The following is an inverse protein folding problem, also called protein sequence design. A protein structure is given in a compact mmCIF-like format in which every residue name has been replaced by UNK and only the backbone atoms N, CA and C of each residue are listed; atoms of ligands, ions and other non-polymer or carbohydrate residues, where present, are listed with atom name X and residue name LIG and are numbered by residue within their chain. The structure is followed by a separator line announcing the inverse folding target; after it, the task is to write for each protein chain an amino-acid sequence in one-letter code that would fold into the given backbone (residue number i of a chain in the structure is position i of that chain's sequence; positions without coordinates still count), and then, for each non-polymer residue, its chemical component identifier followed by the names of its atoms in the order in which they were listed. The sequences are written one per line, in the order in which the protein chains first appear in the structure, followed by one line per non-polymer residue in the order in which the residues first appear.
data_IF_569832048436
#
_entry.id   IF_569832048436
#
_cell.length_a   1.000
_cell.length_b   1.000
_cell.length_c   1.000
_cell.angle_alpha   90.00
_cell.angle_beta   90.00
_cell.angle_gamma   90.00
#
_symmetry.space_group_name_H-M   'P 1'
#
loop_
_entity.id
_entity.type
_entity.pdbx_description
1 polymer ?
#
# COMPACT_ATOMS: atom_id res chain seq x y z
N UNK A 1 41.17 15.95 -10.58
CA UNK A 1 39.94 15.04 -11.30
C UNK A 1 38.56 15.81 -11.93
N UNK A 2 38.55 16.08 -13.35
CA UNK A 2 37.63 16.62 -13.76
C UNK A 2 36.31 16.23 -12.99
N UNK A 3 35.68 16.80 -12.73
CA UNK A 3 33.90 16.76 -12.32
C UNK A 3 32.93 15.97 -13.17
N UNK A 4 32.56 15.27 -13.14
CA UNK A 4 31.23 14.45 -14.14
C UNK A 4 29.90 14.79 -13.49
N UNK A 5 29.38 15.08 -13.82
CA UNK A 5 27.74 15.51 -13.72
C UNK A 5 27.20 14.31 -13.39
N UNK A 6 27.18 12.60 -14.25
CA UNK A 6 26.61 12.08 -14.36
C UNK A 6 27.46 10.89 -13.33
N UNK A 7 28.06 11.06 -12.81
CA UNK A 7 28.85 10.26 -11.83
C UNK A 7 28.11 10.83 -10.71
N UNK A 8 28.09 12.08 -10.34
CA UNK A 8 27.27 12.43 -8.71
C UNK A 8 26.08 12.06 -8.81
N UNK A 9 25.26 12.38 -9.93
CA UNK A 9 23.41 11.70 -10.51
C UNK A 9 23.86 10.60 -9.75
N UNK A 10 24.43 9.51 -9.93
CA UNK A 10 24.90 8.13 -9.87
C UNK A 10 25.17 8.29 -8.39
N UNK A 11 25.76 8.64 -7.81
CA UNK A 11 26.43 8.73 -6.56
C UNK A 11 25.00 9.16 -5.69
N UNK A 12 24.25 10.03 -5.79
CA UNK A 12 22.97 10.56 -5.46
C UNK A 12 21.88 9.77 -5.46
N UNK A 13 21.49 8.83 -6.61
CA UNK A 13 20.90 7.59 -6.06
C UNK A 13 21.26 6.29 -5.57
N UNK A 14 22.82 6.73 -4.89
CA UNK A 14 22.75 5.59 -4.38
C UNK A 14 23.25 6.15 -2.63
N UNK A 15 22.77 7.20 -2.34
CA UNK A 15 22.43 7.93 -1.11
C UNK A 15 21.71 6.82 -0.25
N UNK A 16 21.69 6.62 0.95
CA UNK A 16 21.07 5.90 1.84
C UNK A 16 20.00 6.79 2.39
N UNK A 17 18.57 6.21 1.80
CA UNK A 17 17.03 7.11 2.18
C UNK A 17 17.38 6.83 3.62
N UNK A 18 16.47 8.75 4.27
CA UNK A 18 16.22 8.50 5.68
C UNK A 18 14.81 7.87 6.22
N UNK A 19 14.80 6.94 7.28
CA UNK A 19 13.76 6.46 7.56
C UNK A 19 13.19 6.79 9.34
N UNK A 20 14.21 8.24 9.16
CA UNK A 20 13.63 9.00 10.23
C UNK A 20 13.33 10.45 9.79
N UNK A 21 13.21 11.07 10.58
CA UNK A 21 13.38 12.92 10.27
C UNK A 21 14.25 13.59 10.41
N UNK A 22 15.54 13.27 8.68
CA UNK A 22 16.33 13.89 8.98
C UNK A 22 16.58 15.98 9.29
N UNK A 23 17.36 16.43 9.74
CA UNK A 23 17.52 17.71 10.32
C UNK A 23 16.86 18.70 9.03
N UNK A 24 17.92 18.50 7.97
CA UNK A 24 17.72 19.32 6.23
C UNK A 24 15.87 19.45 6.04
N UNK A 25 15.44 17.97 6.49
CA UNK A 25 13.78 17.79 5.89
C UNK A 25 13.04 18.36 7.47
N UNK A 26 13.17 18.66 8.15
CA UNK A 26 12.59 19.06 9.81
C UNK A 26 11.76 20.61 9.24
N UNK A 27 12.64 21.27 8.89
CA UNK A 27 12.14 23.00 8.11
C UNK A 27 10.92 22.68 7.25
N UNK A 28 11.16 21.76 6.55
CA UNK A 28 10.24 21.55 5.01
C UNK A 28 8.98 21.35 5.75
N UNK A 29 9.15 19.84 6.39
CA UNK A 29 7.93 19.50 7.27
C UNK A 29 7.39 20.00 7.48
N UNK A 30 7.91 21.43 8.51
CA UNK A 30 7.10 21.94 9.99
C UNK A 30 6.85 23.16 8.92
N UNK A 31 6.83 23.22 7.84
CA UNK A 31 6.22 24.78 6.75
C UNK A 31 5.24 24.03 6.33
N UNK A 32 5.51 22.50 6.25
CA UNK A 32 4.69 21.99 5.11
C UNK A 32 2.87 21.89 6.22
N UNK A 33 3.68 21.30 7.41
CA UNK A 33 2.46 21.35 8.66
C UNK A 33 1.88 22.70 8.84
N UNK A 34 2.14 23.36 9.12
CA UNK A 34 2.03 24.71 9.49
C UNK A 34 1.15 25.28 8.54
N UNK A 35 1.20 25.50 6.67
CA UNK A 35 0.40 25.70 6.03
C UNK A 35 -0.59 25.52 6.04
N UNK A 36 -1.20 23.55 6.77
CA UNK A 36 -2.01 23.15 7.34
C UNK A 36 -2.69 23.83 8.18
N UNK A 37 -2.48 23.61 9.42
CA UNK A 37 -3.06 24.48 10.39
C UNK A 37 -2.74 25.29 10.98
N UNK A 38 -2.55 26.18 10.04
CA UNK A 38 -2.37 28.09 10.21
C UNK A 38 -2.71 28.50 8.71
N UNK A 39 -3.74 27.79 8.25
CA UNK A 39 -4.50 28.80 7.13
C UNK A 39 -4.54 30.23 7.33
N UNK A 40 -4.01 30.99 6.42
CA UNK A 40 -3.93 32.98 6.70
C UNK A 40 -5.73 33.43 6.70
N UNK A 41 -6.44 32.75 6.88
CA UNK A 41 -8.32 32.87 6.99
C UNK A 41 -8.20 31.97 8.80
N UNK A 42 -9.44 32.96 9.78
CA UNK A 42 -9.56 32.36 10.32
C UNK A 42 -10.11 30.71 11.01
N UNK A 43 -10.56 30.41 9.78
CA UNK A 43 -11.01 28.86 9.75
C UNK A 43 -9.73 27.55 10.57
N UNK A 44 -8.54 28.20 10.40
CA UNK A 44 -7.72 26.97 11.06
C UNK A 44 -7.69 26.04 12.42
N UNK A 45 -8.35 26.90 13.31
CA UNK A 45 -8.47 25.95 14.96
C UNK A 45 -9.12 24.88 14.58
N UNK A 46 -10.05 24.81 13.64
CA UNK A 46 -11.19 23.62 13.70
C UNK A 46 -10.11 22.61 12.96
N UNK A 47 -9.10 22.55 12.53
CA UNK A 47 -8.38 21.54 11.67
C UNK A 47 -7.59 21.25 12.78
N UNK A 48 -6.53 21.88 13.35
CA UNK A 48 -5.74 21.81 14.82
C UNK A 48 -6.55 21.31 15.71
N UNK A 49 -7.60 21.33 16.05
CA UNK A 49 -8.49 20.91 17.06
C UNK A 49 -8.71 19.16 16.69
N UNK A 50 -9.22 19.15 15.68
CA UNK A 50 -9.18 17.42 15.22
C UNK A 50 -7.95 16.61 15.08
N UNK A 51 -6.91 17.52 14.63
CA UNK A 51 -5.28 17.08 14.66
C UNK A 51 -5.05 17.00 15.72
N UNK A 52 -5.41 17.56 17.09
CA UNK A 52 -5.19 17.81 18.33
C UNK A 52 -5.36 16.29 19.05
N UNK A 53 -7.00 16.22 18.75
CA UNK A 53 -7.96 15.36 19.72
C UNK A 53 -7.47 13.95 19.06
N UNK A 54 -7.02 13.88 17.68
CA UNK A 54 -6.46 12.64 17.39
C UNK A 54 -5.22 12.14 17.93
N UNK A 55 -4.27 13.12 18.32
CA UNK A 55 -3.09 12.74 18.73
C UNK A 55 -2.67 12.68 20.08
N UNK A 56 -3.61 13.90 20.89
CA UNK A 56 -3.09 13.99 22.39
C UNK A 56 -4.26 12.71 23.21
N UNK A 57 -5.36 12.00 22.70
CA UNK A 57 -6.22 10.87 23.12
C UNK A 57 -6.83 11.60 24.29
N UNK A 58 -6.59 12.80 24.85
CA UNK A 58 -7.35 13.78 25.90
C UNK A 58 -7.92 14.80 25.81
N UNK A 59 -8.96 15.22 25.99
CA UNK A 59 -9.89 16.54 25.62
C UNK A 59 -8.68 18.26 26.08
N UNK A 60 -8.97 18.95 24.88
CA UNK A 60 -7.98 20.33 25.63
C UNK A 60 -8.44 20.36 26.70
N UNK A 61 -7.59 21.47 27.34
CA UNK A 61 -8.17 22.04 28.93
C UNK A 61 -9.14 23.13 28.41
N UNK A 62 -10.48 23.06 29.20
CA UNK A 62 -11.64 23.70 28.81
C UNK A 62 -11.64 24.75 29.80
N UNK A 63 -10.55 25.84 28.62
CA UNK A 63 -10.07 27.17 29.59
C UNK A 63 -11.27 28.32 29.13
N UNK A 64 -11.39 29.05 29.58
CA UNK A 64 -12.59 30.35 29.10
C UNK A 64 -11.74 31.82 28.14
N UNK A 65 -11.19 31.21 28.11
CA UNK A 65 -9.56 32.04 26.94
C UNK A 65 -10.16 32.00 25.78
N UNK A 66 -10.19 33.23 25.54
CA UNK A 66 -10.03 33.88 23.93
C UNK A 66 -9.77 33.06 22.78
N UNK A 67 -10.19 32.62 21.42
CA UNK A 67 -10.00 31.92 20.18
C UNK A 67 -8.98 32.52 20.03
N UNK A 68 -7.87 33.91 20.01
CA UNK A 68 -6.42 33.88 20.35
C UNK A 68 -5.51 33.22 21.08
N UNK A 69 -6.24 33.36 22.39
CA UNK A 69 -5.05 32.21 23.20
C UNK A 69 -4.99 31.36 22.82
N UNK A 70 -6.25 30.29 22.94
CA UNK A 70 -6.22 29.44 22.48
C UNK A 70 -6.05 28.83 21.17
N UNK A 71 -5.26 29.16 20.87
CA UNK A 71 -5.00 29.28 18.99
C UNK A 71 -3.32 28.85 19.16
N UNK A 72 -2.68 30.00 20.36
CA UNK A 72 -1.98 30.25 20.66
C UNK A 72 -1.33 29.07 21.58
N UNK A 73 -2.18 28.82 22.19
CA UNK A 73 -1.82 27.58 23.27
C UNK A 73 -1.93 26.20 22.49
N UNK A 74 -2.26 25.94 20.59
CA UNK A 74 -2.06 24.82 20.07
C UNK A 74 -1.29 24.78 19.47
N UNK A 75 -0.81 26.15 18.54
CA UNK A 75 -0.04 26.26 17.94
C UNK A 75 1.73 25.95 18.98
N UNK A 76 2.11 26.31 20.02
CA UNK A 76 3.17 26.19 20.69
C UNK A 76 2.53 24.64 21.05
N UNK A 77 1.84 23.84 20.91
CA UNK A 77 1.65 22.53 21.23
C UNK A 77 2.16 21.52 20.19
N UNK A 78 1.74 22.12 18.63
CA UNK A 78 2.30 21.41 17.58
C UNK A 78 3.95 21.48 17.41
N UNK A 79 4.41 22.81 17.86
CA UNK A 79 5.69 23.24 17.10
C UNK A 79 6.34 22.44 18.54
N UNK A 80 6.30 22.47 19.57
CA UNK A 80 6.58 21.40 20.92
C UNK A 80 6.64 19.75 20.41
N UNK A 81 5.32 19.21 20.20
CA UNK A 81 5.38 18.09 19.60
C UNK A 81 6.12 17.60 18.20
N UNK A 82 6.28 18.20 17.69
CA UNK A 82 7.28 18.15 16.26
C UNK A 82 8.47 18.45 16.45
N UNK A 83 9.32 18.36 17.72
CA UNK A 83 10.74 19.03 17.82
C UNK A 83 11.14 17.82 17.53
N UNK A 84 10.42 16.18 17.84
CA UNK A 84 10.57 14.91 18.08
C UNK A 84 10.34 14.29 16.40
N UNK A 85 11.20 13.40 15.65
CA UNK A 85 10.63 13.13 14.36
C UNK A 85 9.28 12.25 14.46
N UNK A 86 9.12 11.14 15.58
CA UNK A 86 7.83 10.73 15.65
C UNK A 86 6.76 11.72 15.64
N UNK A 87 6.89 12.34 17.00
CA UNK A 87 5.62 13.91 16.61
C UNK A 87 5.75 14.28 15.00
N UNK A 88 6.34 14.62 14.28
CA UNK A 88 6.27 15.20 13.11
C UNK A 88 6.04 14.35 12.18
N UNK A 89 6.04 12.91 12.71
CA UNK A 89 5.47 11.93 11.79
C UNK A 89 4.11 11.50 11.68
N UNK A 90 3.90 11.97 12.91
CA UNK A 90 2.40 11.33 13.80
C UNK A 90 1.29 12.45 13.40
N UNK A 91 2.07 13.42 13.33
CA UNK A 91 1.35 14.75 12.86
C UNK A 91 1.05 14.30 11.48
N UNK A 92 1.49 14.18 10.39
CA UNK A 92 1.47 14.17 9.00
C UNK A 92 0.43 13.10 8.72
N UNK A 93 1.18 12.00 9.66
CA UNK A 93 -0.08 11.08 9.55
C UNK A 93 -1.68 11.18 9.54
N UNK A 94 -2.10 11.92 10.45
CA UNK A 94 -3.44 12.62 11.58
C UNK A 94 -3.44 13.91 10.50
N UNK A 95 -3.30 14.48 9.71
CA UNK A 95 -3.40 15.41 8.83
C UNK A 95 -3.64 14.22 7.59
N UNK A 96 -2.94 13.83 6.78
CA UNK A 96 -3.39 12.68 5.57
C UNK A 96 -4.27 11.88 5.89
N UNK A 97 -4.88 11.53 7.12
CA UNK A 97 -5.74 10.10 7.45
C UNK A 97 -7.55 11.38 7.77
N UNK A 98 -6.98 12.60 8.31
CA UNK A 98 -8.39 13.47 8.97
C UNK A 98 -8.86 14.71 7.63
N UNK A 99 -7.81 15.23 7.41
CA UNK A 99 -7.82 16.43 6.40
C UNK A 99 -7.10 16.10 4.94
N UNK A 100 -8.07 15.40 4.51
CA UNK A 100 -7.40 14.81 3.10
C UNK A 100 -7.57 15.88 2.12
N UNK A 101 -6.58 16.30 1.48
CA UNK A 101 -6.51 17.02 0.63
C UNK A 101 -5.65 17.03 -0.57
N UNK A 102 -5.78 16.45 -1.85
CA UNK A 102 -5.44 15.89 -2.79
C UNK A 102 -3.62 16.78 -3.30
N UNK A 103 -4.04 18.18 -3.46
CA UNK A 103 -2.92 19.56 -3.45
C UNK A 103 -2.12 19.18 -2.24
N UNK A 104 -2.36 19.10 -0.84
CA UNK A 104 -1.61 18.61 0.11
C UNK A 104 -0.66 17.47 0.08
N UNK A 105 -1.29 16.28 0.03
CA UNK A 105 -0.58 15.10 -0.68
C UNK A 105 0.72 15.16 -1.77
N UNK A 106 0.40 16.02 -2.56
CA UNK A 106 1.06 16.15 -3.74
C UNK A 106 2.30 16.83 -3.48
N UNK A 107 2.45 18.07 -2.16
CA UNK A 107 3.88 19.03 -2.10
C UNK A 107 4.15 17.78 -1.03
N UNK A 108 3.53 17.31 -0.40
CA UNK A 108 4.15 16.61 0.78
C UNK A 108 5.09 15.56 0.07
N UNK A 109 4.55 15.11 -1.27
CA UNK A 109 5.15 13.72 -1.60
C UNK A 109 6.72 14.69 -2.19
N UNK A 110 6.60 15.83 -2.91
CA UNK A 110 7.68 16.59 -3.21
C UNK A 110 8.70 16.64 -2.51
N UNK A 111 7.95 17.37 -1.68
CA UNK A 111 9.16 17.42 -0.22
C UNK A 111 9.86 16.42 0.20
N UNK A 112 9.44 14.97 0.18
CA UNK A 112 9.76 13.60 0.93
C UNK A 112 10.63 13.11 -0.30
N UNK A 113 10.23 13.39 -1.52
CA UNK A 113 11.08 12.83 -2.55
C UNK A 113 12.34 13.68 -2.60
N UNK A 114 12.43 15.33 -2.27
CA UNK A 114 13.75 16.26 -2.65
C UNK A 114 14.25 15.93 -1.72
N UNK A 115 13.68 15.43 -0.46
CA UNK A 115 14.56 15.49 0.91
C UNK A 115 14.98 13.98 1.20
N UNK A 116 15.14 12.78 0.35
CA UNK A 116 15.27 11.61 0.33
C UNK A 116 14.90 10.63 1.55
N UNK A 117 13.75 11.15 1.87
CA UNK A 117 13.00 10.33 2.84
C UNK A 117 12.65 9.05 2.89
N UNK A 118 12.93 7.36 3.62
CA UNK A 118 12.62 6.92 3.21
C UNK A 118 10.82 6.43 3.30
N UNK A 119 10.15 7.90 3.34
CA UNK A 119 8.83 7.75 3.44
C UNK A 119 8.59 8.30 1.70
N UNK A 120 6.85 7.61 1.89
CA UNK A 120 6.38 8.03 0.78
C UNK A 120 4.55 8.48 0.79
N UNK A 121 4.41 9.11 0.46
CA UNK A 121 2.57 8.94 0.63
C UNK A 121 1.81 7.96 -0.08
N UNK A 122 0.83 7.16 0.96
CA UNK A 122 0.68 6.19 0.32
C UNK A 122 -0.49 6.43 -1.50
N UNK A 123 -0.50 5.04 -2.01
CA UNK A 123 -1.63 5.47 -3.38
C UNK A 123 -2.62 5.97 -2.69
N UNK A 124 -3.36 6.06 -1.97
CA UNK A 124 -4.60 6.36 -1.33
C UNK A 124 -4.89 7.74 -1.14
N UNK A 125 -3.61 8.88 -0.47
CA UNK A 125 -3.47 9.82 -0.16
C UNK A 125 -3.38 9.88 1.19
N UNK A 126 -3.86 9.43 1.85
CA UNK A 126 -4.48 9.14 3.36
C UNK A 126 -3.26 8.80 4.59
N UNK A 127 -2.22 8.45 4.39
CA UNK A 127 -1.00 7.98 4.72
C UNK A 127 0.04 7.79 4.72
N UNK A 128 1.07 7.45 5.16
CA UNK A 128 2.37 7.27 4.82
C UNK A 128 2.80 5.66 5.01
N UNK A 129 3.85 5.59 3.58
CA UNK A 129 4.36 4.09 3.93
C UNK A 129 5.37 4.09 3.72
N UNK A 130 6.28 3.06 3.69
CA UNK A 130 8.07 3.10 3.04
C UNK A 130 7.88 3.20 1.83
N UNK A 131 9.54 3.85 1.36
CA UNK A 131 9.25 3.91 -0.05
C UNK A 131 9.82 2.73 -0.30
N UNK A 132 9.07 2.31 -1.71
CA UNK A 132 9.47 1.42 -2.15
C UNK A 132 10.12 1.51 -3.64
N UNK A 133 10.74 0.40 -4.19
CA UNK A 133 11.20 0.65 -5.62
C UNK A 133 10.41 1.25 -6.58
N UNK A 134 10.28 2.57 -7.10
CA UNK A 134 9.56 3.20 -7.84
C UNK A 134 8.68 1.71 -9.07
N UNK A 135 9.09 0.80 -9.51
CA UNK A 135 8.81 -0.40 -10.29
C UNK A 135 7.84 -1.25 -9.39
N UNK A 136 8.44 -1.55 -8.91
CA UNK A 136 7.20 -2.16 -8.00
C UNK A 136 6.06 -1.66 -7.27
N UNK A 137 5.93 -0.05 -7.29
CA UNK A 137 4.93 0.46 -6.95
C UNK A 137 4.05 0.43 -8.24
N UNK A 138 4.57 1.16 -9.03
CA UNK A 138 3.93 1.06 -10.69
C UNK A 138 3.40 -0.34 -11.01
N UNK A 139 4.01 -1.18 -10.50
CA UNK A 139 2.92 -2.91 -11.13
C UNK A 139 1.70 -3.03 -10.33
N UNK A 140 1.90 -2.34 -8.75
CA UNK A 140 0.81 -2.25 -8.17
C UNK A 140 -0.30 -1.30 -8.35
N UNK A 141 0.39 -0.21 -8.71
CA UNK A 141 -0.91 0.44 -9.08
C UNK A 141 -1.93 -0.08 -10.47
N UNK A 142 -0.49 -0.21 -11.46
CA UNK A 142 -1.25 -0.71 -13.09
C UNK A 142 -2.21 -2.17 -12.74
N UNK A 143 -2.11 -2.82 -11.56
CA UNK A 143 -2.25 -3.92 -10.66
C UNK A 143 -4.07 -3.72 -10.59
N UNK A 144 -3.70 -2.85 -9.15
CA UNK A 144 -5.09 -2.25 -8.88
C UNK A 144 -6.45 -1.70 -9.76
N UNK A 145 -5.51 -1.00 -11.03
CA UNK A 145 -6.45 -0.21 -12.61
C UNK A 145 -7.02 -0.99 -12.84
N UNK A 146 -6.49 -2.06 -13.46
CA UNK A 146 -7.22 -3.49 -14.40
C UNK A 146 -7.69 -4.21 -13.35
N UNK A 147 -7.58 -4.71 -12.35
CA UNK A 147 -8.84 -4.84 -11.13
C UNK A 147 -10.37 -4.91 -10.96
N UNK A 148 -10.99 -5.60 -10.99
CA UNK A 148 -12.55 -5.01 -10.99
C UNK A 148 -12.89 -4.42 -9.26
N UNK A 149 -13.22 -3.06 -9.16
CA UNK A 149 -13.64 -2.00 -8.07
C UNK A 149 -13.43 -2.74 -6.57
N UNK A 150 -13.70 -4.26 -6.42
CA UNK A 150 -13.87 -5.25 -4.97
C UNK A 150 -12.27 -5.48 -4.73
N UNK A 151 -11.96 -6.28 -6.11
CA UNK A 151 -10.40 -6.41 -6.15
C UNK A 151 -9.44 -4.93 -5.87
N UNK A 152 -9.72 -3.56 -6.47
CA UNK A 152 -8.81 -2.81 -6.49
C UNK A 152 -8.45 -2.43 -5.06
N UNK A 153 -9.67 -2.27 -4.41
CA UNK A 153 -9.97 -1.99 -2.92
C UNK A 153 -9.12 -2.48 -1.71
N UNK A 154 -9.19 -4.23 -2.22
CA UNK A 154 -8.73 -5.19 -1.69
C UNK A 154 -7.01 -5.37 -1.59
N UNK A 155 -6.42 -4.85 -2.75
CA UNK A 155 -5.28 -4.53 -3.33
C UNK A 155 -4.86 -3.53 -2.44
N UNK A 156 -5.36 -2.11 -2.62
CA UNK A 156 -4.72 -1.01 -1.89
C UNK A 156 -4.77 -0.85 -0.46
N UNK A 157 -6.00 -1.84 -0.09
CA UNK A 157 -5.39 -2.44 1.94
C UNK A 157 -4.88 -3.42 2.05
N UNK A 158 -4.45 -4.40 1.15
CA UNK A 158 -3.07 -5.21 1.33
C UNK A 158 -2.02 -4.65 1.22
N UNK A 159 -1.38 -3.81 0.30
CA UNK A 159 0.06 -3.07 -0.08
C UNK A 159 -0.60 -1.92 1.17
N UNK A 160 -1.01 -1.27 1.61
CA UNK A 160 -1.33 -0.24 2.69
C UNK A 160 -0.80 -1.11 4.25
N UNK A 161 -1.34 -1.86 4.34
CA UNK A 161 -1.25 -3.22 5.64
C UNK A 161 0.09 -3.68 5.46
N UNK A 162 1.19 -4.30 4.37
CA UNK A 162 2.59 -4.51 3.99
C UNK A 162 3.50 -3.77 3.70
N UNK A 163 3.11 -2.76 3.15
CA UNK A 163 3.83 -1.45 3.13
C UNK A 163 3.73 -0.27 3.97
N UNK A 164 2.92 -0.02 4.75
CA UNK A 164 2.31 0.79 5.97
C UNK A 164 4.00 1.35 6.94
N UNK A 165 3.68 2.52 7.42
CA UNK A 165 4.63 2.82 8.58
C UNK A 165 4.57 2.20 9.61
N UNK A 166 3.30 1.55 10.15
CA UNK A 166 2.90 0.90 11.01
C UNK A 166 2.39 -0.59 10.33
N UNK A 167 3.33 -1.63 9.68
CA UNK A 167 2.68 -2.96 9.10
C UNK A 167 1.75 -3.70 10.27
N UNK A 168 0.82 -4.17 9.21
CA UNK A 168 0.06 -5.45 9.77
C UNK A 168 -0.15 -6.15 8.95
N UNK A 169 1.12 -7.39 9.27
CA UNK A 169 0.99 -8.59 8.33
C UNK A 169 -0.09 -9.62 7.91
N UNK A 170 -0.75 -9.84 8.81
CA UNK A 170 -2.29 -10.49 9.14
C UNK A 170 -3.34 -10.06 8.10
N UNK A 171 -3.68 -8.55 8.41
CA UNK A 171 -4.70 -8.00 7.62
C UNK A 171 -4.21 -8.11 6.15
N UNK A 172 -2.26 -7.84 6.10
CA UNK A 172 -2.25 -7.37 4.74
C UNK A 172 -2.41 -9.38 3.67
N UNK A 173 -2.20 -9.64 4.46
CA UNK A 173 -2.60 -11.89 3.84
C UNK A 173 -3.74 -11.75 3.29
N UNK A 174 -4.60 -11.53 4.52
CA UNK A 174 -6.41 -11.67 4.55
C UNK A 174 -6.72 -10.74 3.68
N UNK A 175 -6.53 -9.48 3.28
CA UNK A 175 -7.12 -8.80 1.94
C UNK A 175 -6.28 -9.34 0.75
N UNK A 176 -5.02 -9.54 0.77
CA UNK A 176 -4.12 -10.48 -0.55
C UNK A 176 -5.13 -11.80 -0.90
N UNK A 177 -5.35 -12.18 0.13
CA UNK A 177 -6.74 -13.44 0.00
C UNK A 177 -7.62 -13.11 -1.03
N UNK A 178 -8.43 -12.08 0.03
CA UNK A 178 -9.54 -11.77 -0.43
C UNK A 178 -9.57 -11.13 -1.97
N UNK A 179 -8.74 -10.28 -2.30
CA UNK A 179 -8.48 -9.66 -3.35
C UNK A 179 -8.25 -10.95 -4.51
N UNK A 180 -7.76 -11.50 -4.05
CA UNK A 180 -7.51 -13.11 -5.32
C UNK A 180 -8.95 -13.39 -5.41
N UNK A 181 -9.42 -13.82 -4.47
CA UNK A 181 -10.71 -14.20 -5.08
C UNK A 181 -11.69 -13.00 -5.93
N UNK A 182 -11.83 -12.00 -5.21
CA UNK A 182 -12.67 -11.33 -6.16
C UNK A 182 -11.92 -10.62 -7.78
N UNK A 183 -10.78 -11.37 -8.08
CA UNK A 183 -9.90 -11.69 -9.20
C UNK A 183 -10.65 -13.06 -9.81
N UNK A 184 -10.12 -13.85 -9.13
CA UNK A 184 -10.65 -15.11 -9.97
C UNK A 184 -12.00 -15.55 -10.08
N UNK A 185 -13.21 -14.90 -9.36
CA UNK A 185 -14.32 -14.98 -9.16
C UNK A 185 -15.37 -15.09 -10.67
N UNK A 186 -15.07 -13.70 -11.52
CA UNK A 186 -15.68 -13.48 -12.54
C UNK A 186 -14.90 -14.40 -14.02
N UNK A 187 -13.91 -15.12 -13.47
CA UNK A 187 -12.81 -16.14 -14.33
C UNK A 187 -13.80 -17.31 -14.07
N UNK A 188 -13.56 -18.12 -12.67
CA UNK A 188 -13.94 -19.27 -12.32
C UNK A 188 -15.43 -19.46 -12.27
N UNK A 189 -15.98 -18.79 -11.39
CA UNK A 189 -17.32 -19.33 -10.75
C UNK A 189 -18.20 -17.60 -11.26
N UNK A 190 -18.32 -17.26 -12.35
CA UNK A 190 -18.91 -16.29 -12.43
C UNK A 190 -20.99 -16.13 -12.19
N UNK A 191 -21.11 -17.38 -11.81
CA UNK A 191 -22.49 -17.59 -11.53
C UNK A 191 -22.54 -17.34 -9.81
N UNK A 192 -21.66 -17.92 -8.79
CA UNK A 192 -21.14 -17.89 -7.47
C UNK A 192 -20.40 -17.05 -7.37
N UNK A 193 -21.91 -16.25 -7.09
CA UNK A 193 -21.37 -15.02 -5.92
C UNK A 193 -20.59 -14.95 -4.63
N UNK A 194 -20.43 -16.10 -4.20
CA UNK A 194 -19.97 -16.45 -2.84
C UNK A 194 -18.93 -17.23 -2.55
N UNK A 195 -18.58 -17.81 -4.29
CA UNK A 195 -17.76 -18.49 -4.44
C UNK A 195 -16.34 -18.29 -3.56
N UNK A 196 -15.45 -19.16 -2.73
CA UNK A 196 -13.90 -18.75 -2.22
C UNK A 196 -13.22 -19.73 -3.19
N UNK A 197 -11.58 -18.93 -2.43
CA UNK A 197 -10.57 -19.48 -3.25
C UNK A 197 -10.76 -20.93 -3.35
N UNK A 198 -10.33 -21.45 -2.30
CA UNK A 198 -10.87 -22.85 -2.19
C UNK A 198 -11.60 -23.79 -2.72
N UNK A 199 -12.98 -22.85 -3.31
CA UNK A 199 -13.67 -24.15 -4.22
C UNK A 199 -13.51 -23.43 -5.37
N UNK A 200 -12.90 -22.34 -5.61
CA UNK A 200 -12.86 -21.92 -7.23
C UNK A 200 -11.31 -22.82 -7.43
N UNK A 201 -10.18 -23.20 -6.96
CA UNK A 201 -9.33 -24.11 -6.83
C UNK A 201 -9.82 -25.29 -7.27
N UNK A 202 -10.78 -25.57 -6.10
CA UNK A 202 -11.51 -27.22 -7.03
C UNK A 202 -12.57 -27.10 -8.06
N UNK A 203 -13.12 -26.09 -8.70
CA UNK A 203 -13.74 -26.06 -9.59
C UNK A 203 -12.79 -26.10 -10.79
N UNK A 204 -11.73 -25.08 -10.71
CA UNK A 204 -10.66 -25.05 -11.92
C UNK A 204 -10.09 -26.72 -12.20
N UNK A 205 -9.88 -27.44 -10.94
CA UNK A 205 -9.39 -28.37 -10.68
C UNK A 205 -10.10 -29.90 -12.04
N UNK A 206 -11.70 -29.40 -11.55
CA UNK A 206 -12.49 -30.62 -11.69
C UNK A 206 -12.80 -30.05 -13.42
N UNK A 207 -12.89 -29.14 -14.21
CA UNK A 207 -12.71 -28.77 -15.51
C UNK A 207 -12.00 -28.45 -16.39
N UNK A 208 -10.95 -29.03 -16.93
CA UNK A 208 -9.45 -28.38 -17.28
C UNK A 208 -9.96 -27.82 -18.49
N UNK A 209 -10.74 -28.34 -19.00
CA UNK A 209 -10.94 -28.12 -20.56
C UNK A 209 -12.11 -26.54 -20.44
N UNK A 210 -12.49 -25.88 -19.53
CA UNK A 210 -13.06 -24.83 -19.57
C UNK A 210 -12.38 -23.52 -19.32
N UNK A 211 -10.78 -24.04 -19.47
CA UNK A 211 -9.75 -22.66 -18.89
C UNK A 211 -8.81 -22.55 -20.43
N UNK A 212 -8.23 -21.60 -20.89
CA UNK A 212 -7.51 -20.98 -21.51
C UNK A 212 -6.19 -20.16 -21.00
N UNK A 213 -4.89 -20.35 -22.07
CA UNK A 213 -3.73 -18.75 -21.97
C UNK A 213 -3.21 -18.64 -22.84
N UNK A 214 -3.65 -17.22 -22.88
CA UNK A 214 -2.59 -16.64 -24.22
C UNK A 214 -1.08 -17.44 -24.31
N UNK A 215 -0.42 -17.85 -23.13
CA UNK A 215 1.19 -18.60 -23.05
C UNK A 215 1.40 -19.84 -23.76
N UNK A 216 -0.17 -20.65 -23.41
CA UNK A 216 0.34 -22.04 -24.23
C UNK A 216 -0.65 -21.78 -25.32
N UNK A 217 -1.94 -21.48 -25.84
CA UNK A 217 -2.46 -21.57 -26.99
C UNK A 217 -1.45 -21.06 -28.46
N UNK A 218 -0.71 -20.58 -27.85
CA UNK A 218 0.46 -19.69 -29.42
C UNK A 218 1.34 -21.09 -29.44
N UNK A 219 1.62 -22.13 -28.97
CA UNK A 219 2.40 -23.28 -29.37
C UNK A 219 1.99 -24.10 -28.21
N UNK A 220 1.90 -25.64 -28.81
CA UNK A 220 2.46 -27.16 -27.62
C UNK A 220 3.66 -26.79 -27.05
N UNK A 221 3.41 -26.74 -25.55
CA UNK A 221 4.70 -26.58 -24.83
C UNK A 221 5.13 -27.78 -24.60
N UNK A 222 4.67 -28.78 -25.34
CA UNK A 222 6.32 -30.15 -24.82
C UNK A 222 7.13 -29.70 -25.57
N UNK A 223 7.93 -29.39 -24.55
CA UNK A 223 9.64 -29.52 -25.08
C UNK A 223 10.28 -31.09 -24.67
N UNK A 224 10.40 -31.65 -25.18
CA UNK A 224 10.89 -33.23 -25.03
C UNK A 224 12.11 -32.99 -24.32
N UNK A 225 12.86 -32.66 -24.07
CA UNK A 225 13.91 -32.64 -23.54
C UNK A 225 14.01 -32.32 -22.19
N UNK A 226 12.56 -31.31 -21.47
CA UNK A 226 12.27 -31.28 -20.17
C UNK A 226 11.46 -32.18 -19.29
N UNK A 227 10.44 -32.88 -20.02
CA UNK A 227 9.29 -33.76 -19.73
C UNK A 227 8.38 -32.73 -19.11
N UNK A 228 7.90 -31.19 -19.11
CA UNK A 228 7.56 -30.42 -18.34
C UNK A 228 6.75 -29.63 -19.74
N UNK A 229 5.45 -29.72 -19.56
CA UNK A 229 4.77 -28.95 -20.34
C UNK A 229 4.19 -27.41 -19.56
N UNK A 230 4.41 -26.35 -19.70
CA UNK A 230 4.52 -25.10 -19.21
C UNK A 230 2.98 -24.80 -19.72
N UNK A 231 2.46 -24.39 -18.66
CA UNK A 231 1.06 -24.14 -18.46
C UNK A 231 0.91 -22.50 -17.49
N UNK A 232 0.12 -21.56 -18.22
CA UNK A 232 0.32 -20.27 -17.67
C UNK A 232 -1.15 -20.29 -16.97
N UNK A 233 -2.00 -21.46 -16.88
CA UNK A 233 -3.27 -21.42 -16.36
C UNK A 233 -2.59 -22.29 -14.55
N UNK A 234 -2.01 -22.83 -14.60
CA UNK A 234 -1.19 -23.52 -13.72
C UNK A 234 -0.58 -22.65 -12.96
N UNK A 235 0.59 -22.07 -13.84
CA UNK A 235 1.14 -21.01 -13.14
C UNK A 235 0.36 -20.33 -12.14
N UNK A 236 -0.56 -19.06 -12.39
CA UNK A 236 -1.60 -18.79 -11.95
C UNK A 236 -2.69 -19.24 -10.61
N UNK A 237 -2.78 -20.54 -10.89
CA UNK A 237 -3.49 -21.46 -9.94
C UNK A 237 -2.29 -21.56 -9.00
N UNK A 238 -1.51 -21.85 -9.03
CA UNK A 238 -0.47 -22.04 -7.97
C UNK A 238 0.06 -21.03 -7.34
N UNK A 239 0.48 -19.89 -8.06
CA UNK A 239 -0.01 -18.58 -7.02
C UNK A 239 -1.49 -18.74 -5.92
N UNK A 240 -2.42 -18.86 -6.50
CA UNK A 240 -3.58 -18.60 -5.70
C UNK A 240 -3.59 -19.83 -4.95
N UNK A 241 -2.92 -20.99 -4.53
CA UNK A 241 -2.78 -22.05 -3.76
C UNK A 241 -1.85 -22.02 -3.03
N UNK A 242 -1.20 -21.25 -3.13
CA UNK A 242 0.01 -20.80 -2.21
C UNK A 242 -0.08 -19.64 -1.41
N UNK A 243 -1.32 -18.32 -1.98
CA UNK A 243 -1.82 -17.39 -0.78
C UNK A 243 -2.71 -18.34 -0.27
N UNK A 244 -4.23 -19.50 -0.64
CA UNK A 244 -5.05 -19.56 -0.01
C UNK A 244 -4.32 -21.14 1.28
N UNK A 245 -3.07 -21.52 0.91
CA UNK A 245 -2.91 -22.47 1.83
C UNK A 245 -1.48 -22.18 2.91
N UNK A 246 -0.94 -21.02 2.77
CA UNK A 246 -0.09 -20.60 3.18
C UNK A 246 -0.53 -19.78 4.16
N UNK A 247 -1.74 -19.17 4.57
CA UNK A 247 -1.86 -18.26 5.59
C UNK A 247 -2.33 -19.25 7.15
N UNK A 248 -0.82 -18.71 7.95
CA UNK A 248 -1.21 -19.32 9.35
C UNK A 248 -2.52 -19.44 10.24
N UNK A 249 -3.29 -18.35 9.66
CA UNK A 249 -4.36 -17.87 10.61
C UNK A 249 -6.36 -19.15 10.79
N UNK A 250 -5.77 -20.20 10.14
CA UNK A 250 -6.88 -20.51 9.57
C UNK A 250 -7.37 -21.90 10.60
N UNK A 251 -6.12 -22.75 11.17
CA UNK A 251 -6.72 -24.00 11.87
C UNK A 251 -6.01 -23.95 13.18
N UNK A 252 -5.83 -23.15 14.03
CA UNK A 252 -5.09 -23.66 14.86
C UNK A 252 -5.01 -22.14 16.34
N UNK A 253 -5.83 -22.02 17.22
CA UNK A 253 -5.08 -21.24 18.64
C UNK A 253 -3.64 -21.95 18.98
N UNK A 254 -3.06 -21.03 18.80
CA UNK A 254 -1.38 -20.89 18.76
C UNK A 254 -0.52 -20.82 17.71
N UNK A 255 -1.00 -20.86 16.84
CA UNK A 255 -0.06 -20.33 15.23
C UNK A 255 0.66 -18.97 15.52
N UNK A 256 1.88 -19.16 15.14
CA UNK A 256 2.22 -17.32 15.13
C UNK A 256 1.58 -16.47 13.91
N UNK A 257 1.55 -14.97 14.58
CA UNK A 257 1.02 -14.13 12.96
C UNK A 257 2.32 -14.53 12.01
N UNK A 258 1.45 -14.00 10.99
CA UNK A 258 2.39 -14.02 9.56
C UNK A 258 3.94 -12.98 10.10
N UNK A 259 4.85 -13.46 9.23
CA UNK A 259 5.90 -12.06 8.89
C UNK A 259 5.47 -11.13 7.97
N UNK A 260 6.74 -10.11 8.15
CA UNK A 260 5.96 -8.79 7.26
C UNK A 260 6.46 -9.28 5.77
N UNK A 261 7.40 -10.33 5.26
CA UNK A 261 7.78 -11.04 4.27
C UNK A 261 7.14 -12.00 3.77
N UNK A 262 6.61 -12.76 4.92
CA UNK A 262 4.99 -13.81 4.63
C UNK A 262 4.20 -12.88 3.97
N UNK A 263 3.89 -11.40 4.18
CA UNK A 263 1.93 -10.68 3.87
C UNK A 263 3.18 -9.90 2.62
N UNK A 264 4.20 -9.37 2.76
CA UNK A 264 4.75 -8.76 1.39
C UNK A 264 4.60 -9.80 0.08
N UNK A 265 5.53 -10.83 -0.11
CA UNK A 265 5.09 -11.90 -1.06
C UNK A 265 3.56 -12.82 -1.26
N UNK A 266 2.88 -12.43 -0.41
CA UNK A 266 1.41 -12.66 -0.49
C UNK A 266 0.84 -11.49 -1.27
N UNK A 267 1.16 -9.90 -1.11
CA UNK A 267 0.67 -9.02 -1.80
C UNK A 267 1.16 -9.10 -3.27
N UNK A 268 2.37 -9.35 -3.25
CA UNK A 268 3.19 -9.67 -4.33
C UNK A 268 2.73 -10.79 -5.50
N UNK A 269 2.22 -11.95 -5.39
CA UNK A 269 1.71 -13.21 -5.50
C UNK A 269 0.18 -12.10 -6.20
N UNK A 270 -0.72 -11.59 -5.66
CA UNK A 270 -1.82 -10.98 -5.80
C UNK A 270 -1.78 -10.03 -6.67
N UNK A 271 -0.96 -9.38 -6.76
CA UNK A 271 -0.90 -8.35 -7.86
C UNK A 271 -0.05 -9.27 -9.10
N UNK A 272 0.62 -10.28 -9.14
CA UNK A 272 0.77 -10.92 -10.33
C UNK A 272 -0.62 -11.88 -11.18
N UNK A 273 -1.38 -12.05 -9.92
CA UNK A 273 -2.39 -13.09 -10.74
C UNK A 273 -3.32 -12.02 -11.17
N UNK A 274 -3.13 -10.68 -10.84
CA UNK A 274 -4.39 -9.50 -11.32
C UNK A 274 -3.32 -9.40 -12.89
N UNK A 275 -2.44 -9.16 -13.11
CA UNK A 275 -1.52 -8.82 -14.01
C UNK A 275 -1.62 -10.01 -14.98
N UNK A 276 -1.78 -11.33 -14.68
CA UNK A 276 -1.23 -12.21 -15.90
C UNK A 276 -3.22 -12.35 -15.86
N UNK A 277 -4.24 -12.47 -14.76
CA UNK A 277 -5.58 -12.53 -15.52
C UNK A 277 -6.02 -11.51 -15.98
N UNK A 278 -5.32 -10.14 -16.50
CA UNK A 278 -5.72 -9.01 -17.31
C UNK A 278 -5.02 -9.55 -18.86
N UNK A 279 -3.91 -10.34 -18.62
CA UNK A 279 -2.92 -10.36 -20.01
C UNK A 279 -3.02 -11.38 -20.41
N UNK A 280 -4.46 -12.63 -19.74
CA UNK A 280 -5.11 -13.67 -20.50
C UNK A 280 -5.25 -14.80 -20.23
N UNK A 281 -3.44 -14.85 -19.03
CA UNK A 281 -2.68 -15.91 -19.13
C UNK A 281 -3.56 -16.72 -18.16
N UNK A 282 -4.49 -16.76 -17.52
CA UNK A 282 -5.78 -17.45 -16.96
C UNK A 282 -7.22 -16.76 -17.55
N UNK A 283 -7.81 -17.67 -18.42
CA UNK A 283 -9.22 -17.16 -19.01
C UNK A 283 -10.02 -18.75 -19.25
N UNK A 284 -11.23 -17.97 -18.92
CA UNK A 284 -12.23 -18.78 -19.52
C UNK A 284 -12.48 -19.18 -20.62
N UNK A 285 -12.33 -20.36 -21.51
CA UNK A 285 -12.85 -20.79 -22.33
C UNK A 285 -14.33 -20.96 -22.98
N UNK A 286 -15.14 -20.41 -23.82
CA UNK A 286 -16.56 -20.33 -24.24
C UNK A 286 -16.62 -22.19 -24.64
#
# INVERSE_FOLDING_TARGET
MPWDPDEQDRLEELEPLHYDVPPHLHGELWNWIRGVIEPERSYGINEMLKIFNVLRKTPPPTSNSSLGVRAGQYRQWFANYCITPDGMLNTIRAILKHLPYDHRAKTLEEILVRGKSGYAVRMDRRGLEFRVHPSAREQVELAISASPEGASKLLTKAWNAAYGMDPRPDDAWSDAFKATEAILRPIISPEDGDAKLGKMIGDYDAKPEKWGSCITESRPTFNPDRHTELDGRETVMQLARAICYGQKDRHAAGESANSLEEARAAVTMAVAIAMLCDSGALRRVA
#
